data_IF_300394239132
#
_entry.id   IF_300394239132
#
_cell.length_a   1.000
_cell.length_b   1.000
_cell.length_c   1.000
_cell.angle_alpha   90.00
_cell.angle_beta   90.00
_cell.angle_gamma   90.00
#
_symmetry.space_group_name_H-M   'P 1'
#
loop_
_entity.id
_entity.type
_entity.pdbx_description
1 polymer ?
#
# COMPACT_ATOMS: atom_id res chain seq x y z
N UNK A 1 -2.29 34.00 -51.72
CA UNK A 1 -2.29 34.28 -50.49
C UNK A 1 -3.20 33.26 -49.83
N UNK A 2 -4.66 32.61 -49.96
CA UNK A 2 -5.66 32.12 -49.10
C UNK A 2 -5.18 30.79 -48.82
N UNK A 3 -4.24 29.88 -49.60
CA UNK A 3 -3.75 28.79 -49.40
C UNK A 3 -2.81 28.68 -48.45
N UNK A 4 -2.01 29.73 -48.23
CA UNK A 4 -0.38 30.01 -47.61
C UNK A 4 -1.39 30.37 -45.86
N UNK A 5 -2.76 30.81 -45.75
CA UNK A 5 -3.73 30.71 -44.64
C UNK A 5 -4.31 29.40 -44.24
N UNK A 6 -4.75 28.54 -44.99
CA UNK A 6 -4.86 27.19 -44.71
C UNK A 6 -4.07 26.13 -44.29
N UNK A 7 -2.56 26.77 -44.76
CA UNK A 7 -1.82 25.70 -44.15
C UNK A 7 -1.38 26.09 -42.65
N UNK A 8 -1.31 27.87 -42.42
CA UNK A 8 -1.12 27.90 -40.94
C UNK A 8 -2.37 27.48 -40.07
N UNK A 9 -3.50 27.30 -40.72
CA UNK A 9 -4.23 26.87 -39.70
C UNK A 9 -4.15 25.09 -39.56
N UNK A 10 -3.69 24.60 -40.31
CA UNK A 10 -3.86 23.17 -40.40
C UNK A 10 -2.21 22.56 -39.41
N UNK A 11 -1.62 23.29 -39.57
CA UNK A 11 -0.56 23.74 -38.30
C UNK A 11 -0.58 23.74 -37.09
N UNK A 12 -1.36 24.75 -36.77
CA UNK A 12 -1.89 25.30 -35.29
C UNK A 12 -3.02 24.13 -35.13
N UNK A 13 -3.57 23.54 -35.62
CA UNK A 13 -4.72 22.39 -35.36
C UNK A 13 -3.55 21.23 -34.73
N UNK A 14 -2.35 20.88 -35.55
CA UNK A 14 -1.70 19.64 -35.29
C UNK A 14 -0.75 20.36 -33.85
N UNK A 15 -0.32 21.48 -33.68
CA UNK A 15 0.61 22.35 -32.54
C UNK A 15 -0.59 21.62 -31.41
N UNK A 16 -1.68 22.14 -31.27
CA UNK A 16 -2.95 22.30 -30.39
C UNK A 16 -3.45 21.15 -29.80
N UNK A 17 -3.07 19.87 -30.68
CA UNK A 17 -3.50 18.56 -30.95
C UNK A 17 -2.39 17.94 -29.81
N UNK A 18 -1.14 18.36 -29.96
CA UNK A 18 -0.05 17.69 -29.76
C UNK A 18 0.21 18.41 -28.11
N UNK A 19 -0.04 19.29 -27.59
CA UNK A 19 -0.26 19.85 -26.20
C UNK A 19 -1.29 19.42 -25.71
N UNK A 20 -2.49 18.93 -26.46
CA UNK A 20 -2.93 18.20 -25.43
C UNK A 20 -3.24 17.04 -25.27
N UNK A 21 -2.67 16.37 -26.08
CA UNK A 21 -1.79 15.08 -25.97
C UNK A 21 -1.09 15.19 -24.62
N UNK A 22 0.11 15.86 -24.74
CA UNK A 22 1.17 15.81 -23.78
C UNK A 22 0.55 16.23 -22.17
N UNK A 23 -1.06 16.99 -22.72
CA UNK A 23 -1.44 17.86 -20.89
C UNK A 23 -2.70 16.55 -20.74
N UNK A 24 -3.23 15.54 -21.38
CA UNK A 24 -3.62 14.80 -20.62
C UNK A 24 -2.54 13.62 -19.68
N UNK A 25 -1.43 13.36 -20.41
CA UNK A 25 -0.61 12.02 -20.58
C UNK A 25 0.17 12.91 -18.67
N UNK A 26 0.03 14.13 -19.04
CA UNK A 26 0.73 14.69 -18.05
C UNK A 26 -0.38 14.95 -16.25
N UNK A 27 -1.29 15.01 -16.96
CA UNK A 27 -2.62 15.50 -15.68
C UNK A 27 -2.61 14.09 -15.07
N UNK A 28 -2.50 13.00 -16.02
CA UNK A 28 -3.23 11.70 -15.07
C UNK A 28 -1.76 11.50 -14.18
N UNK A 29 -0.58 12.01 -14.62
CA UNK A 29 0.45 11.48 -13.22
C UNK A 29 0.78 12.32 -11.95
N UNK A 30 0.31 13.80 -12.18
CA UNK A 30 -0.46 14.45 -11.38
C UNK A 30 -1.40 14.57 -10.57
N UNK A 31 -2.67 13.10 -11.50
CA UNK A 31 -3.48 13.16 -10.72
C UNK A 31 -3.25 12.05 -9.66
N UNK A 32 -2.62 10.57 -10.01
CA UNK A 32 -1.74 9.72 -8.87
C UNK A 32 -0.76 10.31 -7.82
N UNK A 33 0.29 11.55 -8.42
CA UNK A 33 0.67 11.98 -7.06
C UNK A 33 -0.27 12.72 -6.41
N UNK A 34 -1.28 12.94 -6.41
CA UNK A 34 -2.07 14.07 -5.75
C UNK A 34 -2.67 12.75 -5.05
N UNK A 35 -3.36 11.45 -5.66
CA UNK A 35 -3.45 10.26 -4.84
C UNK A 35 -2.81 10.06 -3.46
N UNK A 36 -1.74 9.49 -4.51
CA UNK A 36 -0.59 9.07 -2.95
C UNK A 36 -0.32 10.25 -1.47
N UNK A 37 -0.29 11.82 -1.83
CA UNK A 37 -0.21 12.88 -1.04
C UNK A 37 -1.73 12.65 -0.09
N UNK A 38 -2.87 12.54 -0.88
CA UNK A 38 -3.76 12.54 -0.03
C UNK A 38 -4.04 11.73 0.69
N UNK A 39 -3.58 10.15 0.24
CA UNK A 39 -3.97 9.16 0.76
C UNK A 39 -2.46 9.22 2.52
N UNK A 40 -1.58 9.45 2.17
CA UNK A 40 -0.78 9.77 3.25
C UNK A 40 -0.79 10.44 4.17
N UNK A 41 -1.45 11.41 3.84
CA UNK A 41 -1.85 12.71 4.73
C UNK A 41 -3.38 12.15 5.78
N UNK A 42 -3.82 11.53 4.87
CA UNK A 42 -4.98 10.74 5.54
C UNK A 42 -4.63 9.66 6.85
N UNK A 43 -3.92 8.97 6.25
CA UNK A 43 -2.91 8.03 6.73
C UNK A 43 -2.56 8.72 8.25
N UNK A 44 -1.93 9.57 8.05
CA UNK A 44 -1.36 10.75 9.47
C UNK A 44 -2.50 11.41 10.39
N UNK A 45 -3.47 11.60 9.74
CA UNK A 45 -4.37 11.83 10.51
C UNK A 45 -5.60 11.19 11.20
N UNK A 46 -5.72 10.07 10.49
CA UNK A 46 -6.66 8.92 11.17
C UNK A 46 -5.73 8.65 12.77
N UNK A 47 -6.43 9.11 13.63
CA UNK A 47 -5.51 8.76 15.30
C UNK A 47 -6.24 7.44 15.11
N UNK A 48 -7.27 6.58 14.76
CA UNK A 48 -7.48 5.25 15.59
C UNK A 48 -6.55 3.97 14.62
N UNK A 49 -5.99 4.36 13.19
CA UNK A 49 -4.86 3.96 12.84
C UNK A 49 -3.85 4.50 13.65
N UNK A 50 -3.58 5.53 13.81
CA UNK A 50 -2.22 5.84 14.65
C UNK A 50 -1.92 4.83 15.99
N UNK A 51 -3.08 4.93 16.50
CA UNK A 51 -3.23 3.96 17.66
C UNK A 51 -2.93 2.43 17.60
N UNK A 52 -3.62 1.87 16.23
CA UNK A 52 -3.49 0.41 16.15
C UNK A 52 -1.92 0.31 15.69
N UNK A 53 -1.47 1.51 14.64
CA UNK A 53 0.47 0.97 14.63
C UNK A 53 1.18 1.30 15.58
N UNK A 54 0.69 2.28 16.77
CA UNK A 54 1.56 2.12 18.28
C UNK A 54 1.40 0.89 18.75
N UNK A 55 0.02 0.13 18.80
CA UNK A 55 0.08 -0.74 19.36
C UNK A 55 0.79 -2.17 18.92
N UNK A 56 1.04 -1.88 17.44
CA UNK A 56 1.51 -2.80 16.45
C UNK A 56 3.03 -3.04 16.69
N UNK A 57 3.68 -1.52 17.18
CA UNK A 57 5.31 -1.30 17.63
C UNK A 57 5.10 -1.76 18.56
N UNK A 58 4.76 -1.71 19.89
CA UNK A 58 4.58 -2.36 20.70
C UNK A 58 4.58 -3.97 21.18
N UNK A 59 3.84 -4.61 20.31
CA UNK A 59 3.91 -6.09 20.20
C UNK A 59 5.59 -6.48 19.82
N UNK A 60 6.01 -5.78 18.73
CA UNK A 60 6.92 -6.15 18.26
C UNK A 60 8.05 -5.90 18.98
N UNK A 61 8.08 -4.82 19.31
CA UNK A 61 9.05 -4.36 20.94
C UNK A 61 9.18 -5.66 21.91
N UNK A 62 8.11 -6.32 22.42
CA UNK A 62 7.62 -6.87 23.15
C UNK A 62 7.77 -9.05 22.70
N UNK A 63 8.42 -8.70 21.32
CA UNK A 63 8.85 -9.82 20.83
C UNK A 63 7.47 -10.96 20.43
N UNK A 64 6.61 -10.45 20.47
CA UNK A 64 4.93 -11.02 20.65
C UNK A 64 5.55 -12.47 19.08
N UNK A 65 4.65 -13.76 19.60
CA UNK A 65 5.01 -14.45 18.95
C UNK A 65 4.08 -14.49 17.84
N UNK A 66 4.04 -13.76 16.42
CA UNK A 66 3.29 -13.61 15.45
C UNK A 66 2.61 -14.62 14.71
N UNK A 67 3.55 -15.93 14.40
CA UNK A 67 2.37 -17.43 14.29
C UNK A 67 2.18 -17.56 15.36
N UNK A 68 2.24 -17.76 16.35
CA UNK A 68 1.23 -18.08 17.67
C UNK A 68 -0.17 -17.66 17.42
N UNK A 69 -0.31 -15.85 17.42
CA UNK A 69 -1.03 -15.33 16.54
C UNK A 69 -1.88 -15.67 16.14
N UNK A 70 -1.67 -16.01 14.56
CA UNK A 70 -2.45 -16.95 13.42
C UNK A 70 -3.32 -18.16 14.30
N UNK A 71 -3.12 -18.54 15.12
CA UNK A 71 -3.72 -19.78 16.05
C UNK A 71 -5.32 -19.87 16.53
N UNK A 72 -5.70 -20.35 16.81
CA UNK A 72 -6.82 -19.91 17.15
C UNK A 72 -6.29 -19.67 19.21
N UNK A 73 -7.23 -19.04 19.68
CA UNK A 73 -7.31 -19.06 21.64
C UNK A 73 -7.31 -20.43 22.06
N UNK A 74 -6.56 -21.04 22.39
CA UNK A 74 -6.44 -22.69 23.02
C UNK A 74 -6.77 -22.13 25.01
N UNK A 75 -6.89 -21.12 25.17
CA UNK A 75 -7.40 -20.28 26.68
C UNK A 75 -8.84 -20.46 27.11
N UNK A 76 -9.15 -21.37 27.70
CA UNK A 76 -11.16 -21.02 28.52
C UNK A 76 -10.53 -19.39 29.01
N UNK A 77 -9.81 -18.75 29.48
CA UNK A 77 -9.93 -17.24 30.75
C UNK A 77 -10.05 -16.87 28.99
N UNK A 78 -11.40 -15.92 29.45
CA UNK A 78 -12.23 -14.73 28.94
C UNK A 78 -11.40 -13.43 28.61
N UNK A 79 -10.66 -12.80 29.52
CA UNK A 79 -9.56 -12.06 28.83
C UNK A 79 -8.49 -12.38 28.37
N UNK A 80 -7.77 -13.59 28.76
CA UNK A 80 -6.74 -13.97 27.48
C UNK A 80 -7.34 -14.03 26.02
N UNK A 81 -8.38 -14.16 26.06
CA UNK A 81 -9.24 -14.74 24.66
C UNK A 81 -9.22 -13.19 23.86
N UNK A 82 -9.91 -12.43 24.74
CA UNK A 82 -10.51 -10.78 23.94
C UNK A 82 -8.58 -10.17 23.85
N UNK A 83 -7.45 -10.10 24.63
CA UNK A 83 -6.67 -9.92 24.51
C UNK A 83 -6.12 -10.47 22.76
N UNK A 84 -6.43 -11.60 22.68
CA UNK A 84 -5.65 -12.66 21.89
C UNK A 84 -6.16 -11.68 20.46
N UNK A 85 -7.55 -12.04 20.40
CA UNK A 85 -8.35 -11.40 19.48
C UNK A 85 -8.18 -10.30 19.27
N UNK A 86 -8.09 -9.22 19.97
CA UNK A 86 -7.78 -7.66 19.98
C UNK A 86 -6.22 -7.60 19.08
N UNK A 87 -5.41 -8.64 19.55
CA UNK A 87 -3.98 -8.50 18.94
C UNK A 87 -4.04 -9.22 17.34
N UNK A 88 -4.75 -10.13 17.55
CA UNK A 88 -4.61 -10.72 15.90
C UNK A 88 -5.66 -9.50 15.06
N UNK A 89 -6.74 -8.87 15.46
CA UNK A 89 -7.31 -7.65 14.59
C UNK A 89 -6.35 -6.59 14.33
N UNK A 90 -5.59 -6.19 15.70
CA UNK A 90 -4.82 -5.13 14.88
C UNK A 90 -3.61 -5.63 13.93
N UNK A 91 -3.03 -6.91 14.03
CA UNK A 91 -2.25 -7.30 12.59
C UNK A 91 -3.01 -7.64 11.11
N UNK A 92 -4.77 -7.98 10.90
CA UNK A 92 -5.09 -7.91 10.20
C UNK A 92 -5.86 -7.00 9.67
N UNK A 93 -5.92 -5.58 10.53
CA UNK A 93 -6.35 -4.26 10.16
C UNK A 93 -5.01 -3.74 9.29
N UNK A 94 -3.38 -3.88 9.34
CA UNK A 94 -2.44 -3.64 9.10
C UNK A 94 -2.09 -3.98 7.76
N UNK A 95 -2.49 -5.39 7.66
CA UNK A 95 -2.49 -6.24 6.73
C UNK A 95 -3.08 -6.09 5.11
N UNK A 96 -4.52 -5.57 5.49
CA UNK A 96 -5.76 -5.28 4.83
C UNK A 96 -5.48 -3.98 4.26
N UNK A 97 -5.03 -3.28 5.34
CA UNK A 97 -4.46 -1.46 4.81
C UNK A 97 -3.18 -1.95 3.58
N UNK A 98 -2.29 -2.59 4.05
CA UNK A 98 -1.17 -2.79 2.87
C UNK A 98 -1.56 -3.66 1.78
N UNK A 99 -2.20 -4.48 1.72
CA UNK A 99 -3.01 -5.32 0.66
C UNK A 99 -4.09 -4.02 -0.15
N UNK A 100 -4.46 -3.78 0.36
CA UNK A 100 -5.46 -1.92 -0.50
C UNK A 100 -4.10 -1.11 -1.46
N UNK A 101 -3.02 -0.84 -0.19
CA UNK A 101 -2.07 -0.06 -0.69
C UNK A 101 -1.51 -0.79 -2.17
N UNK A 102 -1.03 -1.91 -1.78
CA UNK A 102 -0.52 -2.59 -2.57
C UNK A 102 -1.24 -2.73 -4.22
N UNK A 103 -2.62 -2.96 -3.47
CA UNK A 103 -3.61 -2.82 -5.16
C UNK A 103 -3.34 -2.01 -5.61
N UNK A 104 -3.79 -1.09 -4.99
CA UNK A 104 -3.82 0.58 -5.43
C UNK A 104 -2.27 1.06 -6.57
N UNK A 105 -1.57 0.58 -5.70
CA UNK A 105 -0.21 0.73 -6.54
C UNK A 105 0.02 -0.18 -8.38
N UNK A 106 -0.47 -0.98 -8.08
CA UNK A 106 -0.57 -2.33 -9.35
C UNK A 106 -1.71 -1.86 -10.34
N UNK A 107 -2.58 -1.33 -9.91
CA UNK A 107 -3.95 -0.65 -10.46
C UNK A 107 -3.28 0.74 -10.95
N UNK A 108 -2.56 1.21 -10.94
CA UNK A 108 -2.07 2.55 -11.44
C UNK A 108 -2.80 3.55 -10.78
N UNK A 109 -2.92 3.41 -9.60
CA UNK A 109 -4.34 4.58 -9.14
C UNK A 109 -3.44 5.40 -7.85
N UNK A 110 -2.29 4.78 -7.86
CA UNK A 110 -1.17 5.39 -6.63
C UNK A 110 -0.15 5.35 -7.52
N UNK A 111 1.06 6.93 -7.15
CA UNK A 111 2.27 7.16 -7.80
C UNK A 111 3.34 5.69 -6.96
N UNK A 112 3.41 4.91 -7.15
CA UNK A 112 4.18 3.79 -6.76
C UNK A 112 5.75 4.34 -6.01
N UNK A 113 6.61 5.70 -7.22
CA UNK A 113 8.00 6.21 -6.87
C UNK A 113 7.67 6.74 -5.50
N UNK A 114 6.65 8.00 -5.16
CA UNK A 114 6.51 8.82 -4.72
C UNK A 114 5.96 7.72 -3.06
N UNK A 115 5.10 6.89 -3.39
CA UNK A 115 4.94 6.38 -1.87
C UNK A 115 5.77 5.28 -1.50
N UNK A 116 6.59 4.57 -2.20
CA UNK A 116 8.25 4.18 -1.93
C UNK A 116 9.21 4.85 -1.39
N UNK A 117 9.56 6.47 -2.08
CA UNK A 117 10.20 7.11 -1.11
C UNK A 117 9.75 7.47 0.07
N UNK A 118 8.64 7.25 0.31
CA UNK A 118 8.23 8.09 1.70
C UNK A 118 7.96 6.68 3.02
N UNK A 119 7.33 5.28 2.08
CA UNK A 119 6.99 4.37 2.87
C UNK A 119 8.06 3.33 2.70
N UNK A 120 9.26 2.95 1.82
CA UNK A 120 9.90 1.84 1.80
C UNK A 120 10.09 0.79 2.78
N UNK A 121 11.07 1.67 3.86
CA UNK A 121 11.62 0.69 4.97
C UNK A 121 10.56 0.10 6.41
N UNK A 122 9.13 1.12 6.31
CA UNK A 122 8.69 0.78 7.23
C UNK A 122 7.38 -0.55 6.33
N UNK A 123 6.94 -0.41 5.04
CA UNK A 123 6.54 -1.50 4.67
C UNK A 123 7.21 -3.10 4.61
N UNK A 124 9.24 -2.95 4.34
CA UNK A 124 9.76 -4.00 3.96
C UNK A 124 9.62 -4.84 5.26
N UNK A 125 9.99 -3.60 6.47
CA UNK A 125 10.22 -4.01 7.49
C UNK A 125 8.98 -4.69 8.65
N UNK A 126 7.94 -3.94 8.26
CA UNK A 126 6.64 -4.51 8.68
C UNK A 126 6.47 -5.88 7.85
N UNK A 127 6.24 -6.28 6.52
CA UNK A 127 6.64 -7.64 5.75
C UNK A 127 6.92 -8.47 6.27
N UNK A 128 8.34 -7.97 6.56
CA UNK A 128 9.84 -9.43 7.41
C UNK A 128 8.61 -9.91 8.71
N UNK A 129 8.57 -9.07 9.76
CA UNK A 129 7.73 -9.07 11.07
C UNK A 129 6.64 -9.72 10.70
N UNK A 130 5.69 -9.65 9.74
CA UNK A 130 4.16 -9.88 9.49
C UNK A 130 3.98 -11.15 8.70
N UNK A 131 5.44 -11.66 7.72
CA UNK A 131 5.06 -12.86 6.78
C UNK A 131 5.22 -14.35 7.91
N UNK A 132 5.43 -14.54 8.97
CA UNK A 132 5.46 -15.78 9.81
C UNK A 132 3.63 -15.72 10.16
N UNK A 133 2.89 -14.85 10.48
CA UNK A 133 1.25 -15.21 10.98
C UNK A 133 1.10 -14.87 9.53
N UNK A 134 1.34 -14.54 8.32
CA UNK A 134 0.72 -14.68 6.83
C UNK A 134 0.50 -15.83 6.33
N UNK A 135 1.58 -16.83 6.91
CA UNK A 135 2.09 -17.78 5.90
C UNK A 135 1.52 -19.08 6.94
N UNK A 136 1.27 -18.73 8.46
CA UNK A 136 0.27 -20.11 9.24
C UNK A 136 -0.85 -19.80 8.56
N UNK A 137 -2.06 -18.01 8.57
CA UNK A 137 -2.91 -18.65 8.38
C UNK A 137 -3.19 -18.87 6.79
N UNK A 138 -2.36 -18.57 6.14
CA UNK A 138 -2.56 -19.13 4.48
C UNK A 138 -2.51 -21.10 4.15
N UNK A 139 -1.56 -21.82 5.26
CA UNK A 139 -1.49 -23.28 5.93
C UNK A 139 -3.06 -23.37 6.23
N UNK A 140 -3.22 -22.39 7.60
CA UNK A 140 -4.60 -22.88 7.93
C UNK A 140 -6.08 -23.17 6.92
N UNK A 141 -6.43 -21.86 6.49
CA UNK A 141 -7.34 -21.27 5.62
C UNK A 141 -7.27 -22.11 4.32
N UNK A 142 -5.70 -22.77 3.78
CA UNK A 142 -6.34 -23.50 2.66
C UNK A 142 -5.77 -22.67 1.39
N UNK A 143 -5.67 -21.28 1.75
CA UNK A 143 -5.98 -20.08 0.78
C UNK A 143 -4.27 -19.77 0.66
N UNK A 144 -3.80 -20.37 -0.65
CA UNK A 144 -2.26 -19.41 -0.56
C UNK A 144 -1.84 -18.24 -1.23
N UNK A 145 -3.11 -17.20 -1.62
CA UNK A 145 -3.42 -16.39 -2.20
C UNK A 145 -3.59 -14.85 -0.48
N UNK A 146 -3.89 -14.81 0.23
CA UNK A 146 -3.96 -14.23 1.74
C UNK A 146 -2.96 -12.95 1.09
N UNK A 147 -3.28 -12.04 1.56
CA UNK A 147 -2.07 -11.07 1.58
C UNK A 147 -1.06 -11.24 0.63
N UNK A 148 -1.27 -11.23 -0.72
CA UNK A 148 -0.25 -11.79 -1.76
C UNK A 148 0.17 -10.49 -2.82
N UNK A 149 -0.45 -9.67 -2.57
CA UNK A 149 0.22 -7.96 -3.44
C UNK A 149 0.56 -7.56 -2.06
N UNK A 150 0.55 -7.51 -0.99
CA UNK A 150 1.43 -6.90 -0.38
C UNK A 150 3.22 -7.17 0.04
N UNK A 151 3.22 -9.13 -0.23
CA UNK A 151 4.13 -10.01 -0.49
C UNK A 151 5.03 -8.86 -1.52
N UNK A 152 4.16 -9.70 -2.31
CA UNK A 152 4.75 -8.94 -4.33
C UNK A 152 5.76 -7.56 -4.32
N UNK A 153 4.70 -6.44 -3.47
CA UNK A 153 5.02 -5.55 -3.42
C UNK A 153 6.45 -5.55 -2.26
N UNK A 154 6.69 -5.59 -1.23
CA UNK A 154 7.69 -6.20 -0.27
C UNK A 154 9.11 -6.67 -1.34
N UNK A 155 9.01 -7.61 -1.88
CA UNK A 155 10.12 -8.24 -2.52
C UNK A 155 10.65 -7.69 -3.43
N UNK A 156 9.70 -6.76 -4.40
CA UNK A 156 10.17 -6.02 -5.10
C UNK A 156 10.71 -4.84 -4.76
N UNK A 157 10.34 -4.03 -3.79
CA UNK A 157 11.13 -3.38 -3.00
C UNK A 157 12.68 -3.77 -2.41
N UNK A 158 12.44 -4.78 -1.60
CA UNK A 158 13.64 -5.18 -1.12
C UNK A 158 14.94 -5.90 -1.99
N UNK A 159 14.59 -6.19 -3.52
CA UNK A 159 15.43 -6.17 -4.75
C UNK A 159 16.22 -4.83 -5.45
N UNK A 160 15.15 -3.91 -5.15
CA UNK A 160 15.46 -2.66 -5.55
C UNK A 160 15.72 -1.47 -4.67
N UNK A 161 16.38 -1.39 -3.86
CA UNK A 161 17.61 -0.46 -3.07
C UNK A 161 17.05 0.64 -3.65
N UNK A 162 16.85 2.07 -3.31
CA UNK A 162 16.58 3.40 -4.14
C UNK A 162 17.95 3.88 -4.53
N UNK A 163 18.09 4.73 -5.33
CA UNK A 163 19.00 5.54 -5.63
C UNK A 163 19.17 6.29 -5.04
#
# INVERSE_FOLDING_TARGET
MQTSIYVIQTLIFLVTAVIAFFTLNRSERMARKRATIDLVLAENQDDKFRDIKEKFGMMRLNGDNFTALAMPCTTTEEEATKVHADKKETVITILNQYEFIASAIFEDALDEDLYKRMKKGVVVRDWETLKPFVMELRSRNKRPKIFCEIERLANRWQENPPN
#
